data_IF_294395439727
#
_entry.id   IF_294395439727
#
_cell.length_a   1.000
_cell.length_b   1.000
_cell.length_c   1.000
_cell.angle_alpha   90.00
_cell.angle_beta   90.00
_cell.angle_gamma   90.00
#
_symmetry.space_group_name_H-M   'P 1'
#
loop_
_entity.id
_entity.type
_entity.pdbx_description
1 polymer ?
#
# COMPACT_ATOMS: atom_id res chain seq x y z
N UNK A 1 -24.21 -5.74 -0.10
CA UNK A 1 -22.85 -5.41 -0.90
C UNK A 1 -23.32 -4.62 -1.91
N UNK A 2 -22.04 -3.66 -1.50
CA UNK A 2 -22.08 -2.42 -2.72
C UNK A 2 -20.77 -2.76 -3.31
N UNK A 3 -20.34 -3.48 -3.70
CA UNK A 3 -19.08 -3.87 -4.88
C UNK A 3 -18.74 -2.48 -5.97
N UNK A 4 -18.08 -1.79 -5.64
CA UNK A 4 -18.26 -0.79 -6.22
C UNK A 4 -16.92 -0.71 -6.76
N UNK A 5 -16.35 -1.87 -6.87
CA UNK A 5 -14.99 -2.29 -7.37
C UNK A 5 -14.76 -3.13 -8.26
N UNK A 6 -14.73 -3.08 -9.85
CA UNK A 6 -14.65 -4.24 -10.86
C UNK A 6 -13.28 -4.11 -10.80
N UNK A 7 -12.42 -5.31 -11.25
CA UNK A 7 -11.09 -5.87 -10.85
C UNK A 7 -10.54 -6.66 -12.26
N UNK A 8 -9.50 -6.29 -12.54
CA UNK A 8 -8.98 -7.08 -13.84
C UNK A 8 -7.39 -7.73 -13.38
N UNK A 9 -7.02 -9.13 -13.46
CA UNK A 9 -6.41 -9.28 -13.56
C UNK A 9 -5.61 -10.58 -15.01
N UNK A 10 -4.57 -10.20 -15.45
CA UNK A 10 -3.87 -10.80 -16.06
C UNK A 10 -2.86 -11.32 -15.44
N UNK A 11 -2.90 -12.86 -15.52
CA UNK A 11 -2.07 -13.34 -15.24
C UNK A 11 -1.16 -14.36 -16.32
N UNK A 12 0.03 -14.74 -15.49
CA UNK A 12 0.85 -15.75 -16.92
C UNK A 12 0.23 -17.10 -16.58
N UNK A 13 0.67 -18.22 -17.38
CA UNK A 13 0.12 -19.68 -17.71
C UNK A 13 0.37 -20.29 -16.52
N UNK A 14 1.88 -20.15 -16.16
CA UNK A 14 1.88 -20.87 -14.90
C UNK A 14 0.97 -20.73 -13.15
N UNK A 15 0.35 -19.09 -13.16
CA UNK A 15 -0.27 -19.10 -12.19
C UNK A 15 -1.71 -19.24 -12.54
N UNK A 16 -2.12 -19.57 -13.98
CA UNK A 16 -3.53 -19.84 -14.58
C UNK A 16 -3.35 -21.39 -14.14
N UNK A 17 -2.25 -22.00 -14.15
CA UNK A 17 -2.24 -23.54 -14.07
C UNK A 17 -2.44 -24.02 -12.34
N UNK A 18 -2.13 -22.79 -11.58
CA UNK A 18 -2.15 -23.56 -10.54
C UNK A 18 -2.98 -22.92 -9.71
N UNK A 19 -4.01 -21.60 -9.93
CA UNK A 19 -5.55 -20.65 -9.24
C UNK A 19 -6.11 -21.25 -10.43
N UNK A 20 -7.35 -21.23 -9.59
CA UNK A 20 -8.57 -21.06 -10.70
C UNK A 20 -9.26 -19.64 -10.53
N UNK A 21 -9.99 -19.45 -10.97
CA UNK A 21 -11.05 -18.18 -11.43
C UNK A 21 -10.99 -17.48 -10.40
N UNK A 22 -11.87 -18.34 -9.38
CA UNK A 22 -12.41 -18.55 -8.36
C UNK A 22 -11.50 -17.74 -7.76
N UNK A 23 -10.24 -18.67 -7.15
CA UNK A 23 -8.99 -18.37 -6.33
C UNK A 23 -8.36 -17.08 -6.73
N UNK A 24 -8.51 -16.69 -7.75
CA UNK A 24 -7.89 -15.28 -8.15
C UNK A 24 -8.73 -14.36 -8.02
N UNK A 25 -10.25 -14.58 -8.27
CA UNK A 25 -11.30 -13.16 -7.68
C UNK A 25 -11.25 -12.90 -6.58
N UNK A 26 -11.09 -14.45 -5.28
CA UNK A 26 -11.15 -14.21 -4.03
C UNK A 26 -10.57 -13.40 -3.16
N UNK A 27 -9.26 -13.74 -4.29
CA UNK A 27 -7.99 -12.90 -3.56
C UNK A 27 -7.84 -11.70 -4.04
N UNK A 28 -8.21 -11.06 -4.65
CA UNK A 28 -8.69 -9.60 -5.40
C UNK A 28 -9.66 -9.06 -4.57
N UNK A 29 -10.73 -9.97 -4.22
CA UNK A 29 -11.53 -9.18 -3.31
C UNK A 29 -10.85 -9.15 -1.76
N UNK A 30 -10.04 -9.46 -1.29
CA UNK A 30 -9.40 -9.39 -0.37
C UNK A 30 -8.65 -8.18 0.06
N UNK A 31 -8.21 -7.93 -1.24
CA UNK A 31 -7.22 -6.68 -1.28
C UNK A 31 -7.89 -5.39 -2.43
N UNK A 32 -8.82 -5.68 -2.15
CA UNK A 32 -9.71 -4.51 -3.21
C UNK A 32 -8.56 -3.23 -2.84
N UNK A 33 -8.85 -2.31 -3.75
CA UNK A 33 -8.06 -1.01 -3.95
C UNK A 33 -6.23 -1.21 -3.90
N UNK A 34 -5.44 -2.23 -3.76
CA UNK A 34 -4.18 -2.22 -2.88
C UNK A 34 -3.59 -3.61 -4.53
N UNK A 35 -3.75 -2.47 -5.51
CA UNK A 35 -2.87 -3.48 -6.59
C UNK A 35 -1.47 -4.18 -6.78
N UNK A 36 -0.74 -3.53 -5.65
CA UNK A 36 0.30 -4.37 -5.57
C UNK A 36 0.48 -5.00 -4.80
N UNK A 37 0.19 -5.24 -3.69
CA UNK A 37 -0.61 -6.38 -2.75
C UNK A 37 -1.70 -7.30 -3.50
N UNK A 38 -2.19 -7.22 -4.39
CA UNK A 38 -2.76 -8.57 -4.37
C UNK A 38 -2.17 -8.64 -5.54
N UNK A 39 -0.93 -8.45 -6.41
CA UNK A 39 -0.60 -8.52 -7.19
C UNK A 39 0.70 -10.13 -6.38
N UNK A 40 1.12 -9.39 -5.77
CA UNK A 40 2.30 -9.96 -4.88
C UNK A 40 1.56 -10.90 -3.63
N UNK A 41 0.44 -10.85 -3.92
CA UNK A 41 -0.76 -12.04 -3.04
C UNK A 41 -0.86 -13.06 -4.04
N UNK A 42 -1.37 -12.91 -5.26
CA UNK A 42 -1.39 -14.23 -6.62
C UNK A 42 -0.09 -15.03 -6.69
N UNK A 43 1.21 -14.64 -6.45
CA UNK A 43 2.01 -14.70 -7.07
C UNK A 43 2.73 -15.76 -5.55
N UNK A 44 2.79 -15.41 -4.32
CA UNK A 44 3.08 -16.08 -3.11
C UNK A 44 1.84 -17.29 -3.52
N UNK A 45 0.52 -17.19 -3.41
CA UNK A 45 -0.51 -18.28 -3.68
C UNK A 45 -0.23 -19.31 -4.75
N UNK A 46 0.08 -18.73 -5.66
CA UNK A 46 0.84 -19.80 -6.78
C UNK A 46 2.07 -20.35 -6.56
N UNK A 47 3.16 -20.00 -6.07
CA UNK A 47 4.34 -20.64 -5.49
C UNK A 47 3.98 -21.79 -4.53
N UNK A 48 3.01 -21.27 -3.62
CA UNK A 48 2.62 -22.10 -2.61
C UNK A 48 1.87 -23.83 -2.90
N UNK A 49 1.21 -23.14 -4.12
CA UNK A 49 0.29 -24.41 -4.88
C UNK A 49 1.44 -25.26 -5.78
N UNK A 50 2.63 -24.80 -6.02
CA UNK A 50 4.25 -25.50 -7.10
C UNK A 50 4.27 -25.13 -8.20
N UNK A 51 3.79 -23.60 -8.31
CA UNK A 51 3.81 -23.11 -9.27
C UNK A 51 5.81 -22.54 -9.23
N UNK A 52 6.38 -22.66 -10.36
CA UNK A 52 7.95 -22.56 -9.40
C UNK A 52 8.76 -21.82 -11.06
N UNK A 53 8.22 -21.72 -12.27
CA UNK A 53 8.72 -21.20 -13.72
C UNK A 53 8.28 -19.66 -13.15
N UNK A 54 8.37 -18.54 -14.48
CA UNK A 54 8.10 -17.03 -14.91
C UNK A 54 6.48 -16.67 -13.85
N UNK A 55 6.63 -16.27 -13.38
CA UNK A 55 4.96 -15.49 -12.36
C UNK A 55 5.15 -14.55 -13.03
N UNK A 56 4.08 -14.05 -13.56
CA UNK A 56 4.20 -12.91 -14.01
C UNK A 56 2.38 -12.23 -14.06
N UNK A 57 2.10 -11.50 -12.92
CA UNK A 57 0.64 -10.91 -12.77
C UNK A 57 0.83 -9.23 -12.90
N UNK A 58 -0.42 -8.84 -13.75
CA UNK A 58 -1.05 -7.26 -13.33
C UNK A 58 -1.65 -7.81 -12.79
N UNK A 59 -2.67 -6.51 -11.53
CA UNK A 59 -3.86 -5.92 -11.85
C UNK A 59 -4.36 -5.03 -11.26
N UNK A 60 -5.19 -4.68 -11.81
CA UNK A 60 -5.96 -3.24 -11.74
C UNK A 60 -7.12 -3.61 -11.29
N UNK A 61 -7.80 -2.39 -10.30
CA UNK A 61 -9.05 -1.92 -9.92
C UNK A 61 -9.61 -0.78 -10.33
N UNK A 62 -10.94 -0.86 -10.49
CA UNK A 62 -11.66 0.52 -11.22
C UNK A 62 -12.94 1.02 -10.29
N UNK A 63 -12.61 1.92 -10.03
CA UNK A 63 -14.00 2.72 -9.45
C UNK A 63 -15.17 3.07 -10.42
N UNK A 64 -16.52 2.54 -10.72
CA UNK A 64 -16.59 3.58 -11.10
C UNK A 64 -17.80 4.44 -10.16
N UNK A 65 -17.25 5.56 -10.49
CA UNK A 65 -17.86 6.77 -10.13
C UNK A 65 -19.51 6.64 -10.49
N UNK A 66 -20.21 7.21 -10.02
CA UNK A 66 -21.90 7.62 -11.07
C UNK A 66 -21.06 8.67 -11.62
N UNK A 67 -21.38 8.83 -12.62
CA UNK A 67 -20.96 9.89 -13.26
C UNK A 67 -21.72 11.24 -12.74
N UNK A 68 -21.35 11.95 -12.36
CA UNK A 68 -21.74 13.67 -11.73
C UNK A 68 -22.46 14.02 -13.37
N UNK A 69 -23.45 14.03 -13.47
CA UNK A 69 -24.53 13.98 -14.55
C UNK A 69 -23.10 15.26 -15.26
N UNK A 70 -22.41 15.09 -16.31
CA UNK A 70 -21.86 16.59 -16.92
C UNK A 70 -22.88 17.24 -17.22
N UNK A 71 -22.97 18.42 -15.97
CA UNK A 71 -24.21 19.19 -16.00
C UNK A 71 -24.01 19.79 -17.52
N UNK A 72 -24.87 19.54 -18.42
CA UNK A 72 -25.19 20.52 -19.37
C UNK A 72 -24.59 21.70 -19.26
N UNK A 73 -24.02 22.52 -20.19
CA UNK A 73 -23.17 23.92 -20.05
C UNK A 73 -24.07 24.83 -19.82
N UNK A 74 -24.56 24.78 -18.56
CA UNK A 74 -25.20 25.77 -17.63
C UNK A 74 -24.26 27.44 -17.91
N UNK A 75 -24.57 28.94 -18.30
CA UNK A 75 -23.35 29.23 -18.21
C UNK A 75 -22.78 30.52 -16.98
N UNK A 76 -21.98 29.77 -17.34
CA UNK A 76 -20.71 30.23 -16.16
C UNK A 76 -21.29 30.74 -14.52
N UNK A 77 -21.91 29.91 -14.04
CA UNK A 77 -22.16 30.31 -12.86
C UNK A 77 -20.96 29.66 -11.56
N UNK A 78 -20.30 30.47 -10.91
CA UNK A 78 -19.40 30.29 -9.94
C UNK A 78 -19.10 28.89 -9.64
N UNK A 79 -17.80 28.17 -10.26
CA UNK A 79 -17.65 27.81 -9.80
C UNK A 79 -17.40 26.79 -8.45
N UNK A 80 -18.11 25.54 -8.11
CA UNK A 80 -18.34 25.14 -7.03
C UNK A 80 -16.33 25.53 -5.68
N UNK A 81 -17.10 25.75 -4.97
CA UNK A 81 -15.95 26.02 -4.23
C UNK A 81 -15.23 24.58 -3.69
N UNK A 82 -13.86 24.56 -4.29
CA UNK A 82 -12.95 22.90 -4.67
C UNK A 82 -13.00 23.24 -3.03
N UNK A 83 -13.03 22.66 -2.01
CA UNK A 83 -12.63 22.70 -0.36
C UNK A 83 -10.91 22.82 -0.68
N UNK A 84 -10.57 23.54 -0.12
CA UNK A 84 -8.94 24.15 -0.08
C UNK A 84 -8.10 22.63 0.22
N UNK A 85 -7.04 22.26 -0.96
CA UNK A 85 -6.62 20.88 -0.99
C UNK A 85 -5.76 21.39 0.69
N UNK A 86 -6.02 20.13 1.66
CA UNK A 86 -5.48 20.31 3.05
C UNK A 86 -3.66 20.45 2.69
N UNK A 87 -3.32 21.53 3.27
CA UNK A 87 -1.94 22.23 3.20
C UNK A 87 -0.98 20.73 3.94
N UNK A 88 -1.49 20.33 4.85
CA UNK A 88 -0.83 19.21 5.54
C UNK A 88 -1.41 17.75 5.56
N UNK A 89 -0.80 16.84 5.62
CA UNK A 89 -1.48 15.84 6.27
C UNK A 89 -0.53 15.25 7.18
N UNK A 90 -0.89 13.87 7.99
CA UNK A 90 -0.09 13.40 9.10
C UNK A 90 -0.31 11.88 8.77
N UNK A 91 0.70 10.86 8.78
CA UNK A 91 0.70 9.51 8.19
C UNK A 91 1.67 9.07 9.70
N UNK A 92 1.24 7.49 9.60
CA UNK A 92 2.25 6.88 10.40
C UNK A 92 2.78 5.81 9.25
N UNK A 93 4.14 5.65 9.28
CA UNK A 93 4.34 4.44 8.13
C UNK A 93 5.18 3.33 8.87
N UNK A 94 5.34 2.18 7.89
CA UNK A 94 5.99 0.67 7.84
C UNK A 94 6.84 0.89 6.87
N UNK A 95 8.12 1.21 7.25
CA UNK A 95 9.29 1.23 6.25
C UNK A 95 9.91 -0.19 6.15
N UNK A 96 9.92 -1.19 5.17
CA UNK A 96 10.98 -2.36 4.51
C UNK A 96 11.64 -1.80 3.42
N UNK A 97 13.25 -1.93 3.92
CA UNK A 97 14.17 -1.80 3.08
C UNK A 97 14.38 -2.75 1.88
N UNK A 98 14.99 -3.07 1.17
CA UNK A 98 15.60 -4.38 0.08
C UNK A 98 17.54 -4.06 -0.45
N UNK A 99 18.24 -4.63 -0.83
CA UNK A 99 19.52 -4.88 -1.54
C UNK A 99 19.38 -3.90 -2.28
N UNK A 100 18.59 -3.19 -3.09
CA UNK A 100 18.30 -2.08 -4.07
C UNK A 100 17.96 -0.65 -3.75
N UNK A 101 17.57 -0.25 -2.03
CA UNK A 101 17.59 1.02 -1.35
C UNK A 101 18.76 1.70 -1.59
N UNK A 102 18.81 3.25 -1.37
CA UNK A 102 19.84 3.82 -1.24
C UNK A 102 20.74 3.97 0.29
N UNK A 103 19.98 3.59 0.65
CA UNK A 103 20.83 2.71 2.35
C UNK A 103 20.40 1.39 2.59
N UNK A 104 21.06 0.11 2.18
CA UNK A 104 20.35 -0.88 2.72
C UNK A 104 21.28 -1.64 3.62
N UNK A 105 20.84 -0.78 5.06
CA UNK A 105 21.08 -0.64 6.01
C UNK A 105 20.34 -0.47 7.15
N UNK A 106 19.46 -1.32 8.19
CA UNK A 106 18.93 -1.37 9.16
C UNK A 106 19.82 -0.33 10.26
N UNK A 107 19.25 0.41 10.54
CA UNK A 107 19.89 1.47 11.41
C UNK A 107 19.43 1.67 12.62
N UNK A 108 18.14 1.06 12.82
CA UNK A 108 17.40 0.35 13.81
C UNK A 108 17.92 -0.72 14.56
N UNK A 109 18.09 -1.73 14.13
CA UNK A 109 18.38 -3.04 14.26
C UNK A 109 20.22 -3.18 14.38
N UNK A 110 20.80 -2.71 15.14
CA UNK A 110 22.59 -2.73 15.54
C UNK A 110 23.29 -2.63 14.20
N UNK A 111 22.82 -1.41 13.16
CA UNK A 111 23.46 -1.23 11.80
C UNK A 111 23.64 -2.70 11.03
N UNK A 112 22.62 -3.64 11.02
CA UNK A 112 22.38 -4.68 10.09
C UNK A 112 22.37 -4.32 8.17
N UNK A 113 23.73 -5.40 7.56
CA UNK A 113 23.67 -4.95 6.08
C UNK A 113 22.28 -6.09 5.64
N UNK A 114 21.96 -4.91 5.04
CA UNK A 114 20.15 -5.21 4.31
C UNK A 114 20.36 -6.23 3.15
N UNK A 115 20.21 -7.40 2.77
CA UNK A 115 20.53 -8.54 1.52
C UNK A 115 19.20 -9.14 1.21
N UNK A 116 18.04 -8.50 1.48
CA UNK A 116 17.06 -9.38 0.88
C UNK A 116 16.49 -8.73 -0.06
N UNK A 117 15.79 -9.45 -0.95
CA UNK A 117 15.01 -9.06 -2.00
C UNK A 117 13.77 -7.97 -1.75
N UNK A 118 13.38 -7.47 -3.18
CA UNK A 118 12.45 -6.54 -2.95
C UNK A 118 11.14 -7.35 -3.09
N UNK A 119 10.86 -8.01 -3.15
CA UNK A 119 9.46 -9.03 -3.59
C UNK A 119 9.82 -9.76 -2.07
N UNK A 120 10.87 -10.30 -0.90
CA UNK A 120 10.84 -10.70 0.44
C UNK A 120 10.25 -9.09 1.02
N UNK A 121 11.10 -8.03 0.96
CA UNK A 121 10.30 -6.57 1.73
C UNK A 121 8.55 -6.59 1.06
N UNK A 122 8.04 -6.55 0.08
CA UNK A 122 7.23 -6.64 -0.04
C UNK A 122 5.83 -7.36 0.37
N UNK A 123 6.71 -8.88 0.68
CA UNK A 123 6.26 -10.03 1.71
C UNK A 123 5.82 -9.59 2.92
N UNK A 124 6.59 -9.39 3.34
CA UNK A 124 7.29 -8.41 5.05
C UNK A 124 5.87 -7.07 5.19
N UNK A 125 5.70 -6.25 4.43
CA UNK A 125 4.87 -5.74 4.25
C UNK A 125 3.08 -5.75 4.34
N UNK A 126 3.52 -7.05 3.07
CA UNK A 126 2.64 -7.41 2.91
C UNK A 126 1.55 -8.95 4.20
N UNK A 127 2.50 -9.21 4.87
CA UNK A 127 1.84 -9.89 5.98
C UNK A 127 1.67 -9.11 7.11
N UNK A 128 2.42 -7.54 7.55
CA UNK A 128 1.94 -6.66 8.28
C UNK A 128 0.85 -5.70 7.54
N UNK A 129 0.19 -5.94 6.65
CA UNK A 129 -0.74 -5.69 5.96
C UNK A 129 -2.48 -6.10 6.28
N UNK A 130 -2.09 -7.33 6.39
CA UNK A 130 -2.92 -8.66 6.69
C UNK A 130 -3.33 -8.46 7.99
N UNK A 131 -2.36 -8.49 8.83
CA UNK A 131 -2.34 -8.56 10.16
C UNK A 131 -3.39 -7.24 10.85
N UNK A 132 -2.85 -6.03 9.97
CA UNK A 132 -3.68 -4.95 10.26
C UNK A 132 -5.05 -4.58 9.85
N UNK A 133 -5.36 -5.24 9.00
CA UNK A 133 -6.95 -5.13 8.36
C UNK A 133 -7.62 -6.28 8.99
N UNK A 134 -6.97 -7.06 9.62
CA UNK A 134 -8.08 -8.28 10.31
C UNK A 134 -7.98 -7.01 11.80
N UNK A 135 -7.59 -6.23 11.88
CA UNK A 135 -7.78 -5.31 13.79
C UNK A 135 -8.33 -4.25 12.54
N UNK A 136 -10.11 -4.29 13.16
CA UNK A 136 -10.57 -3.15 13.02
C UNK A 136 -9.84 -1.46 13.31
N UNK A 137 -9.59 -1.76 14.92
CA UNK A 137 -8.92 -0.88 15.74
C UNK A 137 -7.25 -0.14 14.89
N UNK A 138 -6.82 -1.03 14.70
CA UNK A 138 -5.42 -0.88 14.02
C UNK A 138 -4.54 -1.13 14.99
N UNK A 139 -5.26 -1.16 16.45
CA UNK A 139 -4.22 -1.30 17.74
C UNK A 139 -2.89 -2.21 17.27
N UNK A 140 -2.77 -3.03 16.03
CA UNK A 140 -1.59 -4.16 15.96
C UNK A 140 -0.58 -3.32 15.33
N UNK A 141 -1.11 -1.85 14.51
CA UNK A 141 -0.24 -1.27 13.44
C UNK A 141 1.02 -0.58 14.30
N UNK A 142 0.94 -0.48 15.74
CA UNK A 142 2.17 0.11 16.63
C UNK A 142 2.87 -1.30 16.98
N UNK A 143 2.55 -2.50 16.87
CA UNK A 143 3.52 -3.80 17.40
C UNK A 143 3.87 -4.12 15.70
N UNK A 144 3.26 -4.10 14.54
CA UNK A 144 3.57 -4.03 13.62
C UNK A 144 5.57 -3.35 13.41
N UNK A 145 4.89 -1.87 13.33
CA UNK A 145 5.34 -1.40 12.67
C UNK A 145 7.36 -1.44 13.92
N UNK A 146 6.50 -2.07 14.50
CA UNK A 146 7.92 -1.91 15.82
C UNK A 146 9.03 -3.14 15.13
N UNK A 147 8.41 -4.11 15.03
CA UNK A 147 9.27 -5.65 14.78
C UNK A 147 9.56 -5.49 13.70
N UNK A 148 8.97 -4.67 12.45
CA UNK A 148 9.53 -4.77 11.00
C UNK A 148 9.72 -3.34 10.47
N UNK A 149 9.62 -2.47 11.03
CA UNK A 149 9.90 -1.15 10.29
C UNK A 149 11.44 -0.85 10.65
N UNK A 150 12.29 -0.48 9.76
CA UNK A 150 13.61 0.12 9.60
C UNK A 150 13.41 1.45 9.05
N UNK A 151 12.47 2.33 9.16
CA UNK A 151 12.53 3.82 9.41
C UNK A 151 12.58 4.07 11.18
N UNK A 152 13.76 5.08 11.54
CA UNK A 152 14.07 5.70 12.84
C UNK A 152 12.75 5.86 13.79
N UNK A 153 11.84 6.26 12.67
CA UNK A 153 10.24 6.40 13.10
C UNK A 153 9.82 5.75 14.06
N UNK A 154 10.14 4.44 13.62
CA UNK A 154 9.57 3.23 14.58
C UNK A 154 9.91 3.34 16.08
N UNK A 155 11.28 3.91 16.44
CA UNK A 155 11.24 4.15 17.76
C UNK A 155 10.42 4.97 18.71
N UNK A 156 9.85 5.94 18.13
CA UNK A 156 9.05 6.47 18.79
C UNK A 156 8.05 5.67 19.54
N UNK A 157 7.47 6.11 21.17
CA UNK A 157 6.98 5.98 21.73
C UNK A 157 5.76 5.82 21.79
N UNK A 158 5.03 4.82 22.38
CA UNK A 158 3.72 4.20 22.24
C UNK A 158 2.78 4.42 20.46
N UNK A 159 1.69 5.19 20.38
CA UNK A 159 0.97 5.40 18.98
C UNK A 159 1.81 6.30 18.27
N UNK A 160 2.65 6.82 18.81
CA UNK A 160 3.74 7.59 17.98
C UNK A 160 4.51 6.62 16.97
N UNK A 161 4.60 5.60 17.11
CA UNK A 161 5.62 4.55 16.30
C UNK A 161 5.14 4.55 15.21
N UNK A 162 6.14 4.96 14.07
CA UNK A 162 6.09 5.12 12.48
C UNK A 162 5.65 6.48 11.97
N UNK A 163 5.25 7.17 13.34
CA UNK A 163 4.87 8.71 13.18
C UNK A 163 5.84 9.60 12.27
N UNK A 164 5.25 10.46 11.08
CA UNK A 164 6.03 10.92 9.88
C UNK A 164 6.14 12.21 10.72
N UNK A 165 4.69 12.66 11.40
CA UNK A 165 4.38 14.18 11.35
C UNK A 165 3.88 14.68 10.18
N UNK A 166 3.39 16.29 10.62
CA UNK A 166 2.65 16.83 9.83
C UNK A 166 4.18 17.17 8.51
N UNK A 167 3.56 16.24 7.47
CA UNK A 167 3.35 16.31 5.76
C UNK A 167 3.50 17.36 5.06
N UNK A 168 4.32 18.49 4.44
CA UNK A 168 3.56 19.51 3.21
C UNK A 168 4.32 18.80 2.00
N UNK A 169 3.74 19.45 0.68
CA UNK A 169 4.09 19.07 -0.26
C UNK A 169 5.72 19.42 -0.37
N UNK A 170 6.26 18.83 -1.05
CA UNK A 170 7.70 18.66 -1.45
C UNK A 170 8.55 18.23 -0.19
N UNK A 171 7.76 17.51 0.95
CA UNK A 171 8.95 16.90 2.25
C UNK A 171 8.89 15.35 1.75
N UNK A 172 8.41 14.79 0.50
CA UNK A 172 8.76 13.53 1.11
C UNK A 172 8.93 13.32 -0.49
N UNK A 173 9.58 12.11 -0.92
CA UNK A 173 9.56 11.05 -1.86
C UNK A 173 7.96 10.91 -2.75
N UNK A 174 7.99 11.80 -4.20
CA UNK A 174 6.96 11.85 -5.17
C UNK A 174 6.33 10.83 -5.04
N UNK A 175 6.45 9.08 -4.69
CA UNK A 175 5.30 8.40 -4.57
C UNK A 175 4.92 8.51 -3.39
N UNK A 176 5.18 8.45 -2.48
CA UNK A 176 4.76 8.46 -1.15
C UNK A 176 4.01 10.15 -0.71
N UNK A 177 4.50 11.00 -1.50
CA UNK A 177 3.84 12.29 -1.33
C UNK A 177 2.45 11.79 -2.20
N UNK A 178 2.50 11.33 -3.21
CA UNK A 178 1.20 10.86 -3.89
C UNK A 178 0.06 9.84 -3.25
N UNK A 179 0.82 9.37 -2.38
CA UNK A 179 -0.01 8.30 -1.56
C UNK A 179 -0.69 9.27 -0.45
N UNK A 180 0.11 9.54 0.06
CA UNK A 180 -0.29 9.89 0.97
C UNK A 180 -1.40 11.40 1.28
N UNK A 181 -1.10 12.39 0.22
CA UNK A 181 -2.56 13.00 0.02
C UNK A 181 -3.38 12.88 -0.56
N UNK A 182 -3.29 11.54 -1.57
CA UNK A 182 -5.01 10.82 -2.01
C UNK A 182 -5.57 10.13 -1.12
N UNK A 183 -4.40 8.93 0.09
CA UNK A 183 -5.17 8.63 0.82
C UNK A 183 -6.59 9.44 1.83
N UNK A 184 -7.48 8.59 1.81
CA UNK A 184 -8.37 9.18 3.22
C UNK A 184 -8.00 9.38 4.24
N UNK A 185 -8.48 9.97 5.20
CA UNK A 185 -8.10 9.68 6.95
C UNK A 185 -8.68 8.59 7.60
N UNK A 186 -7.70 7.42 8.33
CA UNK A 186 -7.99 6.41 8.82
C UNK A 186 -7.94 5.52 7.69
N UNK A 187 -7.45 6.02 6.46
CA UNK A 187 -6.78 4.79 5.68
C UNK A 187 -5.56 4.34 5.39
N UNK A 188 -5.60 2.94 5.26
CA UNK A 188 -4.30 2.32 4.85
C UNK A 188 -3.46 2.21 3.36
N UNK A 189 -2.93 2.65 2.92
CA UNK A 189 -2.42 2.75 1.53
C UNK A 189 -1.91 0.76 1.19
N UNK A 190 -1.77 1.18 -0.12
CA UNK A 190 -0.96 0.15 -0.74
C UNK A 190 0.15 0.14 -0.32
N UNK A 191 1.08 -1.23 -1.01
CA UNK A 191 2.75 -1.09 -1.16
C UNK A 191 2.68 0.08 -2.23
N UNK A 192 3.71 1.35 -0.94
CA UNK A 192 4.88 2.31 -2.05
C UNK A 192 5.90 1.99 -1.99
N UNK A 193 6.91 2.47 -3.21
CA UNK A 193 7.98 2.45 -3.47
C UNK A 193 8.57 3.58 -3.20
N UNK A 194 9.83 3.98 -2.68
CA UNK A 194 10.61 5.20 -2.89
C UNK A 194 11.94 4.60 -3.00
N UNK A 195 13.33 5.33 -3.09
CA UNK A 195 14.84 5.08 -3.00
C UNK A 195 14.75 4.53 -1.72
N UNK A 196 13.83 4.77 -0.51
CA UNK A 196 14.59 4.41 0.79
C UNK A 196 13.89 2.71 0.89
N UNK A 197 13.06 2.40 0.24
CA UNK A 197 12.68 1.51 0.23
C UNK A 197 11.18 0.82 -0.11
N UNK A 198 10.17 -0.09 0.25
CA UNK A 198 8.61 -0.26 0.44
C UNK A 198 8.11 0.20 1.73
N UNK A 199 6.84 0.61 1.44
CA UNK A 199 6.22 1.32 2.92
C UNK A 199 4.69 1.50 2.66
N UNK A 200 4.34 1.07 3.28
CA UNK A 200 2.99 1.20 4.21
C UNK A 200 2.45 2.18 4.53
N UNK A 201 1.78 2.99 4.50
CA UNK A 201 1.06 4.41 5.33
C UNK A 201 -0.04 3.97 5.71
N UNK A 202 -0.41 5.08 6.89
CA UNK A 202 -1.65 4.94 7.33
C UNK A 202 -1.83 6.51 7.66
N UNK A 203 -2.62 6.91 7.08
CA UNK A 203 -3.14 8.37 7.61
C UNK A 203 -3.69 8.30 8.52
N UNK A 204 -3.62 9.34 9.63
CA UNK A 204 -4.44 9.99 10.66
C UNK A 204 -4.84 11.25 10.72
N UNK A 205 -4.51 12.27 10.04
CA UNK A 205 -4.93 13.76 9.64
C UNK A 205 -5.03 14.05 8.46
#
# INVERSE_FOLDING_TARGET
MDERYLFLALVGGEIAHALSQADIADLLRRHLGRPRVASGALLQEAQVRGASGSLTVLCAFFEWGQETPRAAAEPAGKRPKVEPAKKQVRCRQILVKHKDSKEPVDRVRNNQQITRSLADAERILRESLEAIQSDPEKSIFTKRCKAVSECSSCLKGGEMAGDLGWISRGQVHPNVEAAVFSLPVGHISDIIESDEGVHVLWRIA
#
